data_IF_169074947004
#
_entry.id   IF_169074947004
#
_cell.length_a   1.000
_cell.length_b   1.000
_cell.length_c   1.000
_cell.angle_alpha   90.00
_cell.angle_beta   90.00
_cell.angle_gamma   90.00
#
_symmetry.space_group_name_H-M   'P 1'
#
loop_
_entity.id
_entity.type
_entity.pdbx_description
1 polymer ?
#
# COMPACT_ATOMS: atom_id res chain seq x y z
N UNK A 1 -13.68 48.63 31.50
CA UNK A 1 -14.46 48.36 30.42
C UNK A 1 -13.62 47.00 29.87
N UNK A 2 -13.96 46.11 30.36
CA UNK A 2 -12.95 45.10 29.82
C UNK A 2 -14.11 44.30 28.70
N UNK A 3 -14.05 44.31 27.59
CA UNK A 3 -14.66 43.62 26.33
C UNK A 3 -13.86 42.09 26.48
N UNK A 4 -14.98 41.66 26.49
CA UNK A 4 -14.85 39.43 25.90
C UNK A 4 -13.99 39.25 25.27
N UNK A 5 -12.86 38.99 25.57
CA UNK A 5 -12.20 37.74 25.07
C UNK A 5 -12.49 37.08 24.62
N UNK A 6 -13.17 36.95 23.13
CA UNK A 6 -14.11 35.96 22.65
C UNK A 6 -12.92 35.10 21.78
N UNK A 7 -12.81 34.11 22.79
CA UNK A 7 -12.10 32.68 22.33
C UNK A 7 -11.70 32.69 21.07
N UNK A 8 -10.96 33.17 19.74
CA UNK A 8 -10.68 32.48 18.19
C UNK A 8 -10.29 31.22 18.06
N UNK A 9 -11.26 30.93 17.75
CA UNK A 9 -10.87 29.28 17.31
C UNK A 9 -9.23 28.85 16.25
N UNK A 10 -9.35 27.75 16.57
CA UNK A 10 -7.77 27.88 16.23
C UNK A 10 -7.32 28.14 14.10
N UNK A 11 -8.46 28.14 14.06
CA UNK A 11 -8.31 28.62 12.33
C UNK A 11 -8.03 30.42 12.13
N UNK A 12 -8.97 31.23 13.30
CA UNK A 12 -8.65 32.39 13.34
C UNK A 12 -7.06 33.00 13.89
N UNK A 13 -6.42 32.63 15.27
CA UNK A 13 -5.14 32.23 15.73
C UNK A 13 -4.34 32.12 14.28
N UNK A 14 -4.79 30.91 13.58
CA UNK A 14 -3.42 31.07 12.24
C UNK A 14 -3.44 32.25 11.16
N UNK A 15 -4.83 32.79 11.42
CA UNK A 15 -4.56 33.93 10.27
C UNK A 15 -3.79 35.55 10.91
N UNK A 16 -4.14 35.59 12.33
CA UNK A 16 -3.41 36.44 12.94
C UNK A 16 -1.92 36.28 12.88
N UNK A 17 -1.26 34.74 12.34
CA UNK A 17 0.30 34.64 12.59
C UNK A 17 0.23 35.13 11.32
N UNK A 18 -0.64 34.94 10.28
CA UNK A 18 0.09 34.56 8.46
C UNK A 18 0.36 36.46 8.44
N UNK A 19 1.60 36.83 7.72
CA UNK A 19 1.85 37.84 6.97
C UNK A 19 0.74 38.26 5.79
N UNK A 20 0.33 39.44 6.01
CA UNK A 20 -0.70 40.19 5.13
C UNK A 20 -0.70 39.42 3.37
N UNK A 21 -0.94 38.58 3.26
CA UNK A 21 -0.85 38.48 1.44
C UNK A 21 -0.96 39.49 0.54
N UNK A 22 -0.46 39.44 -0.77
CA UNK A 22 -0.75 40.27 -1.49
C UNK A 22 -1.60 40.36 -2.93
N UNK A 23 -2.21 40.75 -3.48
CA UNK A 23 -3.14 40.27 -4.34
C UNK A 23 -2.87 39.33 -5.42
N UNK A 24 -1.34 39.48 -5.56
CA UNK A 24 -0.94 38.78 -6.33
C UNK A 24 -0.37 37.41 -6.04
N UNK A 25 -0.33 37.01 -4.68
CA UNK A 25 -0.20 35.68 -3.89
C UNK A 25 -1.41 35.12 -3.84
N UNK A 26 -2.61 35.88 -3.29
CA UNK A 26 -3.75 35.26 -4.04
C UNK A 26 -4.44 34.51 -5.10
N UNK A 27 -4.24 35.52 -5.89
CA UNK A 27 -4.62 34.66 -7.54
C UNK A 27 -3.60 33.82 -8.11
N UNK A 28 -1.95 33.54 -7.81
CA UNK A 28 -1.10 32.47 -8.02
C UNK A 28 -1.64 31.45 -7.03
N UNK A 29 -2.47 31.41 -5.90
CA UNK A 29 -3.14 30.36 -4.95
C UNK A 29 -4.15 29.60 -5.52
N UNK A 30 -5.28 30.54 -6.11
CA UNK A 30 -6.12 30.38 -6.58
C UNK A 30 -5.92 29.50 -8.07
N UNK A 31 -4.76 30.08 -9.13
CA UNK A 31 -4.21 29.39 -10.08
C UNK A 31 -3.13 27.80 -9.48
N UNK A 32 -2.65 27.62 -8.53
CA UNK A 32 -1.89 26.66 -8.42
C UNK A 32 -3.37 25.48 -8.10
N UNK A 33 -4.23 25.61 -7.44
CA UNK A 33 -5.51 25.10 -7.05
C UNK A 33 -6.01 24.57 -8.62
N UNK A 34 -5.61 25.48 -9.22
CA UNK A 34 -6.75 24.70 -10.55
C UNK A 34 -6.03 24.62 -11.68
N UNK A 35 -4.69 24.39 -11.66
CA UNK A 35 -3.58 23.58 -12.38
C UNK A 35 -4.18 22.09 -12.81
N UNK A 36 -4.51 21.32 -11.96
CA UNK A 36 -4.58 19.51 -12.38
C UNK A 36 -6.04 19.35 -12.90
N UNK A 37 -6.94 20.56 -12.21
CA UNK A 37 -8.31 20.50 -13.32
C UNK A 37 -7.84 20.87 -15.24
N UNK A 38 -6.94 21.99 -14.81
CA UNK A 38 -6.17 22.50 -16.51
C UNK A 38 -5.55 21.22 -17.74
N UNK A 39 -4.63 20.68 -16.65
CA UNK A 39 -3.71 20.08 -16.76
C UNK A 39 -4.43 18.26 -17.27
N UNK A 40 -5.77 17.84 -16.58
CA UNK A 40 -6.35 17.03 -17.35
C UNK A 40 -6.81 17.48 -17.99
N UNK A 41 -7.84 18.97 -18.36
CA UNK A 41 -8.75 19.09 -19.85
C UNK A 41 -7.34 19.45 -20.68
N UNK A 42 -6.08 19.62 -20.62
CA UNK A 42 -5.47 18.91 -21.87
C UNK A 42 -5.69 18.11 -22.00
N UNK A 43 -5.01 16.86 -21.40
CA UNK A 43 -5.26 15.52 -21.80
C UNK A 43 -6.38 15.25 -22.47
N UNK A 44 -7.61 15.35 -22.16
CA UNK A 44 -8.72 15.37 -22.89
C UNK A 44 -8.67 15.68 -24.07
N UNK A 45 -8.17 17.42 -24.77
CA UNK A 45 -8.12 17.93 -25.87
C UNK A 45 -7.26 17.29 -26.50
N UNK A 46 -5.68 16.45 -26.05
CA UNK A 46 -4.98 15.95 -26.72
C UNK A 46 -5.22 14.84 -26.87
N UNK A 47 -5.92 14.18 -26.46
CA UNK A 47 -6.64 12.76 -26.88
C UNK A 47 -7.84 13.15 -27.73
N UNK A 48 -8.22 13.61 -27.76
CA UNK A 48 -9.63 14.12 -28.67
C UNK A 48 -9.14 14.73 -29.90
N UNK A 49 -8.37 15.51 -29.95
CA UNK A 49 -7.86 16.40 -31.37
C UNK A 49 -6.82 16.02 -31.84
N UNK A 50 -6.18 15.84 -31.40
CA UNK A 50 -5.13 15.27 -32.27
C UNK A 50 -4.64 13.93 -32.54
N UNK A 51 -4.57 13.96 -34.11
CA UNK A 51 -4.71 12.37 -34.66
C UNK A 51 -3.54 11.44 -34.40
N UNK A 52 -4.34 10.45 -34.69
CA UNK A 52 -3.72 9.08 -33.73
C UNK A 52 -2.54 8.66 -35.49
N UNK A 53 -0.99 8.30 -34.84
CA UNK A 53 -0.41 7.95 -35.89
C UNK A 53 -0.91 5.91 -36.33
N UNK A 54 -0.82 6.28 -37.41
CA UNK A 54 -0.95 5.41 -38.56
C UNK A 54 -2.37 4.36 -37.91
N UNK A 55 -2.20 3.10 -38.08
CA UNK A 55 -3.48 1.91 -37.65
C UNK A 55 -3.36 2.14 -35.99
N UNK A 56 -3.21 3.02 -35.20
CA UNK A 56 -3.56 2.84 -33.50
C UNK A 56 -5.17 3.80 -33.62
N UNK A 57 -5.89 2.84 -32.65
CA UNK A 57 -6.94 3.06 -32.40
C UNK A 57 -7.53 3.46 -31.17
N UNK A 58 -7.86 4.52 -30.70
CA UNK A 58 -8.57 4.42 -28.93
C UNK A 58 -9.66 4.76 -29.15
N UNK A 59 -10.66 3.81 -28.23
CA UNK A 59 -11.83 3.75 -27.67
C UNK A 59 -12.29 4.91 -26.43
N UNK A 60 -13.67 5.00 -26.24
CA UNK A 60 -13.88 5.98 -25.69
C UNK A 60 -13.53 6.03 -24.02
N UNK A 61 -12.95 4.85 -23.91
CA UNK A 61 -12.83 4.91 -22.48
C UNK A 61 -11.89 5.45 -21.46
N UNK A 62 -11.01 5.72 -22.05
CA UNK A 62 -10.07 6.91 -21.99
C UNK A 62 -10.37 7.98 -21.54
N UNK A 63 -10.62 8.91 -22.72
CA UNK A 63 -11.58 10.30 -22.43
C UNK A 63 -13.06 10.56 -21.05
N UNK A 64 -13.67 8.85 -21.50
CA UNK A 64 -14.58 8.94 -19.82
C UNK A 64 -13.86 8.91 -18.56
N UNK A 65 -12.58 8.12 -18.37
CA UNK A 65 -12.05 8.16 -17.79
C UNK A 65 -11.30 9.53 -17.18
N UNK A 66 -10.91 10.18 -18.13
CA UNK A 66 -10.26 11.52 -17.69
C UNK A 66 -11.36 12.38 -17.41
N UNK A 67 -12.60 12.25 -18.49
CA UNK A 67 -14.05 13.40 -17.87
C UNK A 67 -14.41 13.39 -16.27
N UNK A 68 -14.10 11.68 -15.58
CA UNK A 68 -15.00 12.07 -14.83
C UNK A 68 -14.14 12.53 -13.80
N UNK A 69 -12.67 12.37 -14.02
CA UNK A 69 -11.89 12.73 -13.00
C UNK A 69 -11.87 14.11 -13.34
N UNK A 70 -11.91 15.13 -14.15
CA UNK A 70 -12.33 16.44 -14.45
C UNK A 70 -13.32 17.35 -13.58
N UNK A 71 -13.93 16.41 -13.87
CA UNK A 71 -15.64 16.68 -12.45
C UNK A 71 -15.24 16.55 -11.24
N UNK A 72 -14.70 15.66 -11.04
CA UNK A 72 -14.34 15.38 -9.49
C UNK A 72 -13.18 16.16 -9.05
N UNK A 73 -11.85 16.77 -9.77
CA UNK A 73 -11.24 17.55 -9.53
C UNK A 73 -11.74 19.09 -9.40
N UNK A 74 -12.74 19.37 -9.67
CA UNK A 74 -13.34 20.74 -10.31
C UNK A 74 -14.56 20.92 -9.18
N UNK A 75 -15.09 20.02 -9.07
CA UNK A 75 -16.06 20.07 -7.70
C UNK A 75 -15.39 20.00 -6.32
N UNK A 76 -14.35 19.60 -6.41
CA UNK A 76 -13.39 19.88 -5.06
C UNK A 76 -12.68 21.06 -5.41
N UNK A 77 -12.23 21.81 -6.72
CA UNK A 77 -12.16 23.19 -6.08
C UNK A 77 -13.11 24.05 -5.81
N UNK A 78 -14.03 23.44 -6.49
CA UNK A 78 -15.33 24.57 -5.91
C UNK A 78 -16.05 24.48 -4.74
N UNK A 79 -15.69 23.81 -3.69
CA UNK A 79 -16.42 23.41 -2.73
C UNK A 79 -15.29 24.03 -1.68
N UNK A 80 -13.56 24.18 -2.56
CA UNK A 80 -12.50 24.58 -1.95
C UNK A 80 -12.73 26.02 -1.48
N UNK A 81 -12.98 26.80 -2.39
CA UNK A 81 -13.84 27.88 -2.52
C UNK A 81 -14.41 28.20 -0.89
N UNK A 82 -15.08 27.27 -0.28
CA UNK A 82 -16.29 27.42 1.01
C UNK A 82 -15.36 27.30 2.04
N UNK A 83 -14.22 26.52 1.95
CA UNK A 83 -13.54 25.77 3.06
C UNK A 83 -12.04 26.27 3.05
N UNK A 84 -11.56 26.85 3.63
CA UNK A 84 -10.31 27.44 4.17
C UNK A 84 -9.20 26.10 4.54
N UNK A 85 -9.20 25.03 5.44
CA UNK A 85 -9.05 23.62 5.15
C UNK A 85 -8.75 22.76 3.72
N UNK A 86 -10.06 23.07 3.60
CA UNK A 86 -9.84 21.93 2.21
C UNK A 86 -8.49 23.09 0.73
N UNK A 87 -9.34 24.21 0.80
CA UNK A 87 -8.24 24.85 0.10
C UNK A 87 -6.71 24.78 0.62
N UNK A 88 -6.39 24.81 1.73
CA UNK A 88 -4.91 24.72 2.05
C UNK A 88 -4.55 22.99 1.63
N UNK A 89 -5.63 22.25 2.00
CA UNK A 89 -4.72 20.88 1.48
C UNK A 89 -4.96 20.22 0.12
N UNK A 90 -5.74 21.40 -0.49
CA UNK A 90 -5.61 21.21 -1.89
C UNK A 90 -4.36 21.79 -2.89
N UNK A 91 -4.39 23.04 -2.30
CA UNK A 91 -3.18 24.16 -2.82
C UNK A 91 -2.24 22.92 -2.59
N UNK A 92 -1.78 22.24 -1.45
CA UNK A 92 -0.57 21.75 -0.80
C UNK A 92 -0.49 20.20 -1.94
N UNK A 93 -1.39 19.48 -2.11
CA UNK A 93 -1.38 18.24 -3.23
C UNK A 93 -1.64 18.59 -4.78
N UNK A 94 -2.00 19.77 -4.73
CA UNK A 94 -2.48 20.57 -6.47
C UNK A 94 -1.05 19.91 -7.52
N UNK A 95 0.68 20.54 -7.34
CA UNK A 95 1.17 20.35 -7.72
C UNK A 95 1.80 19.28 -8.44
N UNK A 96 1.25 17.87 -7.19
CA UNK A 96 1.27 16.54 -7.48
C UNK A 96 0.39 15.96 -8.51
N UNK A 97 -0.63 16.20 -8.21
CA UNK A 97 -1.78 16.09 -8.84
C UNK A 97 -1.82 16.57 -10.42
N UNK A 98 -0.99 17.76 -10.78
CA UNK A 98 -0.68 18.23 -12.24
C UNK A 98 0.24 17.79 -12.60
N UNK A 99 1.11 17.29 -12.05
CA UNK A 99 2.51 16.12 -12.48
C UNK A 99 1.96 14.80 -12.93
N UNK A 100 0.96 14.18 -12.31
CA UNK A 100 0.26 12.93 -12.94
C UNK A 100 -0.63 13.13 -14.19
N UNK A 101 -1.26 14.24 -14.36
CA UNK A 101 -1.88 14.80 -15.82
C UNK A 101 -1.04 14.66 -16.80
N UNK A 102 0.09 15.77 -16.41
CA UNK A 102 1.28 15.99 -16.94
C UNK A 102 1.96 14.30 -17.86
N UNK A 103 1.83 13.50 -16.96
CA UNK A 103 2.44 12.28 -17.04
C UNK A 103 1.50 11.51 -17.57
N UNK A 104 0.41 11.48 -17.93
CA UNK A 104 -0.78 11.21 -18.67
C UNK A 104 -0.81 11.09 -19.94
N UNK A 105 -0.90 12.83 -19.90
CA UNK A 105 -0.95 13.36 -21.30
C UNK A 105 0.33 12.91 -21.96
N UNK A 106 1.58 13.04 -21.26
CA UNK A 106 3.11 12.68 -22.13
C UNK A 106 2.96 11.51 -22.33
N UNK A 107 2.49 10.54 -22.03
CA UNK A 107 2.74 9.01 -22.13
C UNK A 107 1.71 8.36 -23.05
N UNK A 108 0.46 9.50 -23.22
CA UNK A 108 -0.66 8.91 -24.44
C UNK A 108 0.26 9.47 -26.29
N UNK A 109 0.59 10.77 -25.59
CA UNK A 109 0.91 11.26 -26.99
C UNK A 109 2.54 10.67 -27.68
N UNK A 110 3.08 10.26 -26.33
CA UNK A 110 4.05 9.43 -26.74
C UNK A 110 4.01 8.01 -27.53
N UNK A 111 2.71 7.23 -27.27
CA UNK A 111 2.52 5.91 -27.45
C UNK A 111 1.59 5.89 -28.73
N UNK A 112 0.19 6.89 -28.51
CA UNK A 112 -1.10 6.94 -29.60
C UNK A 112 -0.81 7.43 -30.53
N UNK A 113 -0.46 9.17 -30.09
CA UNK A 113 -0.06 10.25 -31.26
C UNK A 113 1.23 10.01 -32.25
N UNK A 114 2.63 9.61 -31.73
CA UNK A 114 3.84 10.26 -32.46
C UNK A 114 4.74 8.55 -32.35
N UNK A 115 3.76 7.43 -31.60
CA UNK A 115 4.40 5.67 -31.87
C UNK A 115 5.84 5.76 -31.51
N UNK A 116 6.39 7.02 -30.46
CA UNK A 116 7.70 6.47 -30.13
C UNK A 116 7.68 5.20 -29.42
N UNK A 117 6.98 5.13 -28.36
CA UNK A 117 6.29 3.96 -27.84
C UNK A 117 5.76 3.30 -28.45
N UNK A 118 6.53 2.31 -29.13
CA UNK A 118 5.70 1.25 -30.01
C UNK A 118 5.20 0.01 -29.19
N UNK A 119 4.02 -0.23 -30.18
CA UNK A 119 3.21 -1.63 -29.82
C UNK A 119 4.32 -2.40 -29.76
N UNK A 120 3.98 -4.13 -29.51
CA UNK A 120 2.96 -4.51 -28.39
C UNK A 120 3.42 -3.95 -26.96
N UNK A 121 4.57 -3.62 -26.51
CA UNK A 121 5.68 -3.28 -25.65
C UNK A 121 4.58 -1.74 -24.52
N UNK A 122 4.29 -0.89 -25.61
CA UNK A 122 3.72 0.29 -24.47
C UNK A 122 2.24 0.75 -25.19
N UNK A 123 0.84 -0.41 -24.67
CA UNK A 123 -0.42 -0.33 -25.18
C UNK A 123 -0.99 1.62 -23.89
N UNK A 124 -1.25 2.10 -25.12
CA UNK A 124 -1.74 3.41 -24.34
C UNK A 124 -2.67 2.76 -23.46
N UNK A 125 -2.88 4.13 -22.70
CA UNK A 125 -3.68 4.31 -21.30
C UNK A 125 -5.14 3.58 -21.75
N UNK A 126 -5.71 3.91 -22.90
CA UNK A 126 -7.27 3.57 -23.22
C UNK A 126 -7.30 1.84 -23.36
N UNK A 127 -6.11 1.24 -23.79
CA UNK A 127 -6.15 -0.15 -23.88
C UNK A 127 -5.89 -1.05 -22.70
N UNK A 128 -5.02 -0.34 -21.81
CA UNK A 128 -5.05 -1.07 -20.73
C UNK A 128 -6.76 -0.82 -19.53
N UNK A 129 -6.94 0.74 -19.49
CA UNK A 129 -8.56 0.34 -18.79
C UNK A 129 -9.79 -0.62 -19.88
N UNK A 130 -9.62 -0.43 -21.16
CA UNK A 130 -10.52 -1.37 -21.75
C UNK A 130 -9.87 -3.01 -21.26
N UNK A 131 -8.88 -3.20 -21.21
CA UNK A 131 -8.80 -4.85 -20.79
C UNK A 131 -9.20 -5.16 -19.64
N UNK A 132 -9.48 -3.51 -18.90
CA UNK A 132 -9.37 -4.32 -17.07
C UNK A 132 -11.38 -4.26 -17.42
N UNK A 133 -12.20 -3.59 -18.26
CA UNK A 133 -13.49 -3.99 -18.25
C UNK A 133 -13.27 -4.75 -19.01
N UNK A 134 -12.71 -5.50 -20.28
CA UNK A 134 -12.93 -6.55 -21.13
C UNK A 134 -12.93 -7.99 -19.92
N UNK A 135 -12.06 -7.70 -19.68
CA UNK A 135 -11.18 -9.37 -18.57
C UNK A 135 -11.91 -9.23 -17.34
N UNK A 136 -12.78 -8.04 -16.73
CA UNK A 136 -12.87 -7.93 -15.40
C UNK A 136 -13.16 -9.19 -15.08
N UNK A 137 -14.03 -9.84 -15.00
CA UNK A 137 -14.61 -11.75 -14.50
C UNK A 137 -13.34 -12.33 -14.30
N UNK A 138 -12.23 -12.25 -15.17
CA UNK A 138 -11.45 -13.23 -15.04
C UNK A 138 -10.19 -12.34 -14.11
N UNK A 139 -10.36 -11.02 -13.82
CA UNK A 139 -9.35 -10.05 -13.03
C UNK A 139 -9.84 -10.75 -12.07
N UNK A 140 -11.57 -9.91 -11.64
CA UNK A 140 -11.80 -10.52 -9.97
C UNK A 140 -11.75 -12.15 -9.41
N UNK A 141 -12.35 -13.03 -10.20
CA UNK A 141 -11.06 -14.27 -10.41
C UNK A 141 -9.65 -14.44 -9.43
N UNK A 142 -9.20 -13.48 -10.22
CA UNK A 142 -7.82 -13.63 -9.98
C UNK A 142 -7.13 -12.62 -8.30
N UNK A 143 -8.07 -11.52 -8.32
CA UNK A 143 -7.55 -10.70 -6.99
C UNK A 143 -8.04 -12.09 -6.23
N UNK A 144 -9.52 -12.52 -6.22
CA UNK A 144 -9.57 -13.90 -5.38
C UNK A 144 -8.62 -14.82 -4.65
N UNK A 145 -8.65 -15.30 -6.22
CA UNK A 145 -7.19 -15.85 -5.86
C UNK A 145 -6.25 -15.50 -4.85
N UNK A 146 -5.71 -14.47 -5.48
CA UNK A 146 -4.59 -14.02 -4.71
C UNK A 146 -4.68 -13.30 -3.39
N UNK A 147 -5.73 -12.76 -3.04
CA UNK A 147 -6.21 -12.83 -2.06
C UNK A 147 -6.51 -13.84 -0.50
N UNK A 148 -6.93 -15.10 -0.93
CA UNK A 148 -7.21 -16.65 -0.66
C UNK A 148 -5.44 -16.89 -0.30
N UNK A 149 -4.50 -16.85 -1.25
CA UNK A 149 -3.10 -17.02 -1.12
C UNK A 149 -2.57 -16.43 0.01
N UNK A 150 -2.82 -15.12 -0.29
CA UNK A 150 -1.85 -13.90 0.72
C UNK A 150 -2.28 -14.54 2.19
N UNK A 151 -3.32 -14.04 2.31
CA UNK A 151 -4.23 -14.40 3.80
C UNK A 151 -4.07 -15.38 4.55
N UNK A 152 -3.69 -16.73 3.59
CA UNK A 152 -3.67 -18.08 4.04
C UNK A 152 -2.45 -18.00 4.23
N UNK A 153 -1.44 -17.68 3.85
CA UNK A 153 0.02 -17.72 3.59
C UNK A 153 0.72 -16.82 5.18
N UNK A 154 0.08 -15.44 5.14
CA UNK A 154 -0.22 -14.48 6.16
C UNK A 154 -0.33 -14.61 7.70
N UNK A 155 -1.77 -15.59 7.42
CA UNK A 155 -2.49 -15.75 9.13
C UNK A 155 -1.01 -17.17 9.29
N UNK A 156 -0.58 -17.98 8.63
CA UNK A 156 -0.19 -19.10 9.01
C UNK A 156 0.92 -18.77 9.65
N UNK A 157 1.84 -17.63 9.30
CA UNK A 157 2.98 -16.70 9.44
C UNK A 157 2.91 -16.16 10.35
N UNK A 158 1.86 -15.23 11.09
CA UNK A 158 1.47 -14.63 12.02
C UNK A 158 1.42 -15.69 13.21
N UNK A 159 0.73 -16.63 13.32
CA UNK A 159 0.73 -17.55 14.19
C UNK A 159 1.50 -18.12 14.64
N UNK A 160 2.87 -18.69 13.67
CA UNK A 160 3.90 -19.37 13.58
C UNK A 160 4.88 -18.32 13.99
N UNK A 161 5.11 -16.42 13.80
CA UNK A 161 5.89 -16.00 14.33
C UNK A 161 5.72 -15.71 15.65
N UNK A 162 4.16 -15.22 16.04
CA UNK A 162 3.49 -14.76 17.41
C UNK A 162 4.07 -16.09 18.47
N UNK A 163 4.06 -17.24 18.54
CA UNK A 163 4.38 -18.32 19.13
C UNK A 163 5.82 -18.17 19.33
N UNK A 164 6.67 -18.60 18.29
CA UNK A 164 8.23 -17.93 18.23
C UNK A 164 8.64 -16.91 18.77
N UNK A 165 8.26 -15.94 18.64
CA UNK A 165 8.57 -14.65 18.74
C UNK A 165 8.39 -14.68 20.26
N UNK A 166 7.56 -15.18 20.38
CA UNK A 166 6.77 -14.99 22.65
C UNK A 166 7.79 -16.08 23.00
N UNK A 167 7.85 -17.35 22.52
CA UNK A 167 8.48 -18.23 23.14
C UNK A 167 10.46 -17.75 23.86
N UNK A 168 10.94 -17.16 22.81
CA UNK A 168 12.39 -16.97 22.21
C UNK A 168 12.29 -15.50 23.38
N UNK A 169 11.23 -14.14 22.75
CA UNK A 169 11.62 -13.24 23.80
C UNK A 169 11.59 -13.82 25.59
N UNK A 170 10.51 -14.61 26.05
CA UNK A 170 10.51 -15.10 27.22
C UNK A 170 11.66 -16.05 27.65
N UNK A 171 12.25 -16.86 27.04
CA UNK A 171 12.90 -17.90 27.03
C UNK A 171 14.64 -17.62 26.74
N UNK A 172 15.49 -17.37 27.14
CA UNK A 172 17.12 -17.50 26.61
C UNK A 172 17.23 -18.62 26.29
N UNK A 173 17.34 -19.54 26.93
CA UNK A 173 17.58 -20.46 26.40
C UNK A 173 16.74 -21.21 24.94
N UNK A 174 15.72 -21.05 24.81
CA UNK A 174 15.21 -21.29 23.31
C UNK A 174 15.60 -20.10 22.52
N UNK A 175 15.84 -18.97 22.78
CA UNK A 175 16.69 -17.65 22.05
C UNK A 175 18.24 -18.08 21.78
N UNK A 176 18.36 -18.65 22.86
CA UNK A 176 20.37 -19.28 22.49
C UNK A 176 20.15 -19.94 21.06
N UNK A 177 19.24 -20.99 21.30
CA UNK A 177 19.08 -22.12 20.46
C UNK A 177 18.66 -21.75 18.93
N UNK A 178 17.81 -21.03 18.76
CA UNK A 178 16.77 -20.12 17.71
C UNK A 178 17.65 -18.99 17.13
N UNK A 179 18.44 -18.61 17.78
CA UNK A 179 18.84 -16.75 17.08
C UNK A 179 19.77 -16.93 16.30
N UNK A 180 20.60 -17.98 15.82
CA UNK A 180 21.74 -18.42 14.44
C UNK A 180 20.81 -18.75 13.73
N UNK A 181 19.22 -19.70 13.60
CA UNK A 181 18.78 -19.99 12.21
C UNK A 181 17.80 -18.74 12.06
N UNK A 182 17.37 -17.43 12.92
CA UNK A 182 16.58 -16.86 12.90
C UNK A 182 17.64 -15.64 12.13
N UNK A 183 18.87 -15.43 12.41
CA UNK A 183 20.01 -14.56 11.83
C UNK A 183 20.45 -15.27 10.60
N UNK A 184 20.15 -16.01 10.17
CA UNK A 184 20.47 -17.11 8.77
C UNK A 184 19.23 -16.97 7.86
N UNK A 185 18.25 -16.66 8.46
CA UNK A 185 17.10 -17.20 7.49
C UNK A 185 16.57 -15.91 7.32
N UNK A 186 17.18 -14.53 8.20
CA UNK A 186 16.55 -13.67 8.07
C UNK A 186 17.34 -12.82 7.01
N UNK A 187 18.70 -13.48 6.95
CA UNK A 187 19.51 -12.44 5.91
C UNK A 187 19.05 -12.84 4.44
N UNK A 188 18.01 -14.07 4.24
CA UNK A 188 18.01 -14.78 2.76
C UNK A 188 16.79 -14.03 2.60
N UNK A 189 15.88 -13.75 1.81
CA UNK A 189 14.91 -13.46 1.35
C UNK A 189 13.92 -14.45 1.19
N UNK A 190 12.43 -14.64 1.71
CA UNK A 190 11.62 -15.78 1.49
C UNK A 190 11.37 -16.51 0.35
N UNK A 191 11.51 -15.29 -0.67
CA UNK A 191 11.42 -16.04 -2.62
C UNK A 191 12.76 -16.80 -2.72
N UNK A 192 13.98 -16.59 -2.31
CA UNK A 192 15.21 -17.05 -2.69
C UNK A 192 14.82 -18.68 -2.36
N UNK A 193 13.90 -19.30 -1.48
CA UNK A 193 13.77 -20.45 -0.55
C UNK A 193 12.62 -21.54 -2.02
N UNK A 194 12.03 -20.14 -3.26
CA UNK A 194 10.72 -20.96 -3.82
C UNK A 194 11.18 -22.29 -4.73
N UNK A 195 12.73 -22.45 -5.53
CA UNK A 195 12.93 -23.68 -5.89
C UNK A 195 12.59 -24.58 -5.34
N UNK A 196 13.15 -24.81 -4.10
CA UNK A 196 13.64 -25.87 -3.07
C UNK A 196 12.19 -26.34 -2.27
N UNK A 197 11.26 -24.95 -2.29
CA UNK A 197 9.91 -25.42 -1.60
C UNK A 197 9.04 -25.96 -2.69
N UNK A 198 8.96 -25.43 -3.91
CA UNK A 198 8.14 -25.71 -5.19
C UNK A 198 8.54 -27.46 -4.91
N UNK A 199 9.52 -28.11 -5.29
CA UNK A 199 10.13 -29.06 -5.51
C UNK A 199 10.16 -30.09 -4.35
N UNK A 200 9.57 -29.59 -3.17
CA UNK A 200 9.37 -30.49 -1.91
C UNK A 200 8.44 -30.06 -1.53
N UNK A 201 7.15 -29.72 -2.20
CA UNK A 201 5.85 -28.97 -1.71
C UNK A 201 4.88 -30.07 -2.28
N UNK A 202 3.93 -31.01 -1.47
CA UNK A 202 3.14 -31.70 -2.17
C UNK A 202 2.10 -30.86 -3.01
N UNK A 203 2.26 -29.71 -3.11
CA UNK A 203 1.28 -29.05 -4.10
C UNK A 203 2.03 -27.11 -3.98
N UNK A 204 1.72 -26.69 -5.40
CA UNK A 204 2.21 -25.52 -6.17
C UNK A 204 1.46 -24.22 -5.03
N UNK A 205 0.41 -24.59 -4.60
CA UNK A 205 -0.82 -23.60 -3.56
C UNK A 205 -0.08 -24.00 -2.19
N UNK A 206 -0.07 -25.13 -1.50
CA UNK A 206 1.13 -24.92 -0.18
C UNK A 206 2.27 -24.77 -0.13
N UNK A 207 3.13 -25.14 -1.29
CA UNK A 207 4.37 -24.29 -1.49
C UNK A 207 4.45 -22.52 -1.30
N UNK A 208 3.69 -22.25 -2.43
CA UNK A 208 3.64 -20.60 -1.90
C UNK A 208 2.95 -20.30 -0.88
N UNK A 209 1.90 -20.71 0.21
CA UNK A 209 1.40 -20.43 1.29
C UNK A 209 2.54 -20.62 2.38
N UNK A 210 3.80 -21.50 1.88
CA UNK A 210 4.91 -21.44 2.84
C UNK A 210 5.90 -20.68 2.99
N UNK A 211 6.24 -20.18 1.77
CA UNK A 211 7.13 -18.92 1.03
C UNK A 211 6.45 -17.25 1.85
N UNK A 212 5.12 -17.13 1.84
CA UNK A 212 4.91 -16.30 2.33
C UNK A 212 4.36 -16.54 3.38
N UNK A 213 4.45 -17.19 4.38
CA UNK A 213 4.52 -17.32 5.74
C UNK A 213 5.55 -17.22 6.56
N UNK A 214 6.63 -18.04 5.77
CA UNK A 214 8.09 -17.56 6.23
C UNK A 214 8.50 -16.56 6.08
N UNK A 215 8.54 -15.50 4.96
CA UNK A 215 8.63 -13.82 5.16
C UNK A 215 7.69 -13.29 6.14
N UNK A 216 6.38 -13.78 6.48
CA UNK A 216 5.77 -13.30 7.50
C UNK A 216 6.51 -13.22 9.03
N UNK A 217 6.27 -14.73 9.18
CA UNK A 217 6.93 -15.36 10.12
C UNK A 217 8.30 -15.09 10.81
N UNK A 218 9.53 -14.66 10.15
CA UNK A 218 10.37 -13.97 10.72
C UNK A 218 10.46 -12.55 11.13
N UNK A 219 9.50 -11.52 10.42
CA UNK A 219 8.95 -10.11 10.74
C UNK A 219 8.27 -10.07 11.89
N UNK A 220 7.52 -11.42 12.01
CA UNK A 220 6.38 -10.76 13.48
C UNK A 220 7.21 -11.69 14.25
N UNK A 221 8.27 -12.97 14.78
CA UNK A 221 9.04 -13.47 15.44
C UNK A 221 10.02 -12.38 15.84
N UNK A 222 10.53 -11.40 15.24
CA UNK A 222 11.73 -10.32 14.93
C UNK A 222 10.75 -9.43 16.24
N UNK A 223 10.10 -8.67 16.25
CA UNK A 223 9.15 -7.63 16.78
C UNK A 223 8.61 -8.01 18.00
N UNK A 224 7.82 -8.95 17.81
CA UNK A 224 7.54 -9.87 19.02
C UNK A 224 8.64 -10.32 20.12
N UNK A 225 9.50 -10.68 19.55
CA UNK A 225 10.91 -11.11 20.50
C UNK A 225 11.17 -9.68 21.22
N UNK A 226 11.95 -8.26 19.92
CA UNK A 226 11.91 -7.65 20.55
C UNK A 226 10.78 -6.13 21.45
N UNK A 227 10.26 -6.71 21.07
CA UNK A 227 8.76 -6.19 22.18
C UNK A 227 8.72 -6.94 23.46
N UNK A 228 8.95 -7.83 23.52
CA UNK A 228 9.55 -8.47 24.94
C UNK A 228 10.44 -8.24 25.68
N UNK A 229 11.57 -8.52 24.81
CA UNK A 229 12.82 -7.38 25.81
C UNK A 229 12.81 -6.05 25.97
N UNK A 230 12.28 -5.82 25.33
CA UNK A 230 12.21 -4.23 25.94
C UNK A 230 11.28 -3.76 27.06
N UNK A 231 10.59 -4.77 27.47
CA UNK A 231 10.05 -4.86 28.97
C UNK A 231 10.59 -4.70 30.02
N UNK A 232 10.65 -3.94 31.57
CA UNK A 232 11.18 -3.87 32.38
C UNK A 232 11.51 -5.61 33.17
N UNK A 233 12.51 -5.43 33.36
CA UNK A 233 12.60 -6.50 34.16
C UNK A 233 11.60 -6.29 36.21
N UNK A 234 11.74 -5.00 36.52
CA UNK A 234 10.51 -4.84 37.54
C UNK A 234 9.68 -5.48 37.10
N UNK A 235 8.67 -4.97 36.14
CA UNK A 235 7.40 -5.55 36.33
C UNK A 235 7.12 -6.98 36.00
N UNK A 236 8.15 -7.84 35.88
CA UNK A 236 8.22 -9.09 35.85
C UNK A 236 8.33 -9.86 37.29
N UNK A 237 9.43 -8.98 37.92
CA UNK A 237 9.76 -9.17 39.26
C UNK A 237 8.52 -9.23 40.62
N UNK A 238 8.28 -7.91 40.56
CA UNK A 238 7.37 -7.39 40.95
C UNK A 238 5.58 -8.18 40.74
N UNK A 239 5.85 -9.04 39.60
CA UNK A 239 4.46 -10.04 39.69
C UNK A 239 4.76 -11.15 39.80
N UNK A 240 5.77 -11.43 39.75
CA UNK A 240 6.79 -12.94 40.77
C UNK A 240 6.21 -12.59 42.36
N UNK A 241 6.34 -11.60 42.74
CA UNK A 241 6.14 -11.10 44.47
C UNK A 241 5.17 -11.37 44.51
N UNK A 242 3.88 -11.25 43.77
CA UNK A 242 2.50 -11.08 43.73
C UNK A 242 1.72 -12.65 43.85
N UNK A 243 2.83 -13.45 43.43
CA UNK A 243 2.71 -15.05 43.25
C UNK A 243 2.13 -15.19 41.59
N UNK A 244 2.59 -14.51 40.94
CA UNK A 244 1.99 -14.30 39.37
C UNK A 244 2.63 -15.79 38.60
N UNK A 245 2.28 -17.13 37.92
CA UNK A 245 2.21 -17.87 37.30
C UNK A 245 3.24 -17.38 35.95
N UNK A 246 3.95 -18.13 35.60
CA UNK A 246 4.77 -18.08 34.23
C UNK A 246 3.53 -17.53 33.16
N UNK A 247 2.66 -18.43 32.76
CA UNK A 247 1.28 -18.18 32.50
C UNK A 247 0.99 -17.01 32.43
N UNK A 248 0.95 -16.45 33.38
CA UNK A 248 0.40 -15.15 33.77
C UNK A 248 0.90 -13.80 33.21
N UNK A 249 2.57 -14.33 33.48
CA UNK A 249 3.39 -12.98 33.59
C UNK A 249 3.51 -13.06 31.91
N UNK A 250 3.30 -14.36 30.75
CA UNK A 250 2.99 -13.83 29.37
C UNK A 250 2.15 -13.32 28.84
N UNK A 251 0.76 -13.80 29.09
CA UNK A 251 -0.43 -12.93 28.72
C UNK A 251 -1.33 -11.78 29.69
N UNK A 252 -0.06 -11.51 30.52
CA UNK A 252 -0.66 -10.38 31.19
C UNK A 252 0.03 -9.47 31.56
N UNK A 253 1.22 -9.51 31.10
CA UNK A 253 2.69 -8.33 30.78
C UNK A 253 3.41 -8.59 29.93
N UNK A 254 3.82 -9.80 29.15
CA UNK A 254 4.77 -9.69 28.23
C UNK A 254 3.92 -9.07 26.86
N UNK A 255 2.71 -10.38 26.44
CA UNK A 255 1.97 -9.88 25.10
C UNK A 255 1.72 -8.52 25.13
N UNK A 256 0.77 -7.98 26.31
CA UNK A 256 -0.12 -6.41 26.45
C UNK A 256 1.37 -5.60 26.30
N UNK A 257 2.65 -5.47 27.02
CA UNK A 257 3.28 -5.02 27.19
C UNK A 257 4.28 -5.05 25.43
N UNK A 258 4.17 -6.05 24.57
CA UNK A 258 4.71 -6.10 23.54
C UNK A 258 3.54 -5.92 22.20
N UNK A 259 2.41 -5.56 22.29
CA UNK A 259 1.48 -5.43 21.31
C UNK A 259 2.14 -4.19 20.56
N UNK A 260 2.46 -3.17 20.52
CA UNK A 260 3.13 -1.81 19.52
C UNK A 260 4.16 -2.50 19.05
N UNK A 261 4.92 -3.49 19.37
CA UNK A 261 5.64 -4.09 18.58
C UNK A 261 5.36 -5.63 17.72
N UNK A 262 4.56 -6.19 18.11
CA UNK A 262 3.83 -6.94 17.65
C UNK A 262 2.93 -6.44 16.39
N UNK A 263 2.23 -5.42 16.06
CA UNK A 263 2.10 -4.95 15.21
C UNK A 263 2.87 -3.85 14.10
N UNK A 264 4.06 -3.53 14.49
CA UNK A 264 5.07 -2.84 13.26
C UNK A 264 5.76 -4.56 12.55
N UNK A 265 5.78 -5.48 13.52
CA UNK A 265 5.93 -7.10 12.90
C UNK A 265 5.21 -7.13 11.59
N UNK A 266 4.04 -6.88 12.16
CA UNK A 266 2.77 -7.30 11.17
C UNK A 266 2.50 -6.67 10.36
N UNK A 267 2.82 -5.45 10.31
CA UNK A 267 3.15 -4.32 9.32
C UNK A 267 4.32 -4.76 7.94
N UNK A 268 5.65 -5.07 8.32
CA UNK A 268 6.52 -5.39 8.18
C UNK A 268 6.95 -6.87 6.98
N UNK A 269 5.50 -7.51 8.06
CA UNK A 269 5.34 -9.08 7.26
C UNK A 269 4.48 -8.84 6.45
N UNK A 270 3.57 -7.94 6.46
CA UNK A 270 2.37 -7.85 5.35
C UNK A 270 3.50 -7.48 4.00
N UNK A 271 4.44 -6.21 3.98
CA UNK A 271 5.06 -5.92 3.07
C UNK A 271 5.78 -7.23 2.44
N UNK A 272 6.25 -7.92 3.50
CA UNK A 272 7.29 -9.38 3.33
C UNK A 272 6.02 -10.15 2.14
N UNK A 273 5.10 -10.47 2.65
CA UNK A 273 3.66 -11.35 2.14
C UNK A 273 3.60 -10.82 0.80
N UNK A 274 2.98 -9.60 0.73
CA UNK A 274 3.24 -9.27 -0.76
C UNK A 274 4.14 -8.89 -1.83
N UNK A 275 5.31 -9.26 -1.55
CA UNK A 275 6.53 -9.02 -2.03
C UNK A 275 6.61 -10.62 -2.40
N UNK A 276 6.21 -11.31 -1.93
CA UNK A 276 6.41 -13.15 -1.94
C UNK A 276 5.20 -14.01 -2.60
N UNK A 277 4.35 -12.84 -2.06
CA UNK A 277 2.87 -13.21 -3.12
C UNK A 277 3.20 -13.61 -4.60
N UNK A 278 3.51 -11.87 -5.19
CA UNK A 278 3.56 -11.95 -6.45
C UNK A 278 4.76 -13.11 -7.29
N UNK A 279 6.17 -12.89 -6.35
CA UNK A 279 6.97 -13.98 -6.60
C UNK A 279 6.29 -15.56 -6.98
N UNK A 280 5.83 -16.21 -6.07
CA UNK A 280 5.18 -17.07 -5.81
C UNK A 280 4.13 -17.46 -6.54
N UNK A 281 3.30 -16.25 -7.45
CA UNK A 281 1.93 -16.66 -8.74
C UNK A 281 2.86 -16.40 -9.55
N UNK A 282 3.80 -15.81 -10.31
CA UNK A 282 4.18 -15.78 -11.89
C UNK A 282 5.49 -16.50 -11.41
N UNK A 283 5.57 -17.86 -10.77
CA UNK A 283 6.45 -19.05 -10.61
C UNK A 283 6.07 -20.45 -10.22
N UNK A 284 5.27 -20.16 -9.17
CA UNK A 284 4.56 -21.54 -8.45
C UNK A 284 2.90 -21.67 -8.75
N UNK A 285 2.37 -20.95 -8.32
CA UNK A 285 1.01 -21.31 -8.99
C UNK A 285 0.06 -20.93 -10.09
N UNK A 286 -0.98 -21.76 -10.78
CA UNK A 286 -1.65 -21.31 -11.87
C UNK A 286 -2.77 -20.57 -12.09
N UNK A 287 -2.66 -19.81 -10.49
CA UNK A 287 -3.84 -18.57 -10.58
C UNK A 287 -3.54 -17.59 -9.79
N UNK A 288 -4.02 -16.37 -10.15
CA UNK A 288 -3.65 -15.26 -9.43
C UNK A 288 -3.07 -14.14 -9.99
N UNK A 289 -2.96 -12.77 -9.73
CA UNK A 289 -2.72 -11.58 -10.26
C UNK A 289 -1.08 -11.95 -11.43
N UNK A 290 -0.14 -12.31 -10.13
CA UNK A 290 0.88 -12.64 -10.56
C UNK A 290 1.27 -13.65 -11.70
N UNK A 291 0.27 -14.89 -11.85
CA UNK A 291 0.29 -15.87 -12.64
C UNK A 291 -0.53 -14.97 -14.05
N UNK A 292 -1.51 -14.24 -13.67
CA UNK A 292 -1.91 -13.69 -14.77
C UNK A 292 -0.81 -12.73 -15.56
N UNK A 293 -0.18 -11.82 -15.07
CA UNK A 293 1.05 -10.81 -15.93
C UNK A 293 1.94 -11.54 -16.95
N UNK A 294 2.61 -13.13 -16.06
CA UNK A 294 3.05 -13.92 -16.78
C UNK A 294 2.62 -14.43 -17.88
N UNK A 295 1.41 -14.73 -17.54
CA UNK A 295 0.71 -15.95 -18.96
C UNK A 295 0.27 -14.66 -19.71
N UNK A 296 -0.15 -13.72 -19.81
CA UNK A 296 -0.59 -12.52 -20.67
C UNK A 296 0.80 -11.81 -21.45
N UNK A 297 1.83 -11.57 -20.94
CA UNK A 297 3.14 -11.25 -21.10
C UNK A 297 3.40 -12.44 -22.21
N UNK A 298 3.52 -13.63 -21.98
CA UNK A 298 4.01 -14.42 -22.93
C UNK A 298 2.82 -14.54 -23.97
N UNK A 299 1.88 -14.19 -24.08
CA UNK A 299 1.08 -13.89 -25.31
C UNK A 299 1.36 -12.55 -25.57
N UNK A 300 2.17 -11.92 -25.41
CA UNK A 300 2.47 -10.77 -25.87
C UNK A 300 0.98 -9.52 -25.63
N UNK A 301 0.04 -9.78 -24.96
CA UNK A 301 -1.19 -8.98 -24.55
C UNK A 301 -0.65 -8.26 -23.40
N UNK A 302 -0.17 -7.23 -23.61
CA UNK A 302 0.56 -6.34 -22.58
C UNK A 302 -0.29 -5.58 -22.29
N UNK A 303 -1.07 -4.76 -23.23
CA UNK A 303 -2.55 -4.07 -22.20
C UNK A 303 -3.26 -5.00 -21.27
N UNK A 304 -3.24 -5.97 -21.52
CA UNK A 304 -4.12 -6.91 -20.62
C UNK A 304 -3.07 -7.11 -19.02
N UNK A 305 -1.49 -7.94 -19.23
CA UNK A 305 -0.51 -7.63 -18.45
C UNK A 305 -0.59 -6.62 -17.57
N UNK A 306 -0.45 -5.33 -18.05
CA UNK A 306 -0.36 -3.89 -17.35
C UNK A 306 -1.89 -3.41 -16.25
N UNK A 307 -3.11 -4.10 -17.30
CA UNK A 307 -3.83 -4.15 -16.33
C UNK A 307 -3.74 -4.93 -14.86
N UNK A 308 -3.41 -6.39 -15.11
CA UNK A 308 -3.06 -6.71 -13.84
C UNK A 308 -2.21 -6.47 -12.89
N UNK A 309 -1.06 -5.55 -13.26
CA UNK A 309 -0.06 -4.63 -12.37
C UNK A 309 -0.60 -3.65 -11.95
N UNK A 310 -2.05 -2.98 -12.68
CA UNK A 310 -2.67 -2.05 -11.84
C UNK A 310 -3.38 -2.65 -10.94
N UNK A 311 -3.87 -3.60 -10.85
CA UNK A 311 -5.25 -4.29 -10.16
C UNK A 311 -4.18 -4.52 -9.21
N UNK A 312 -2.90 -5.16 -8.85
CA UNK A 312 -2.61 -5.92 -8.16
C UNK A 312 -1.62 -4.72 -6.89
N UNK A 313 -1.39 -3.68 -7.85
CA UNK A 313 -0.68 -2.29 -7.00
C UNK A 313 -1.97 -1.38 -6.38
N UNK A 314 -3.10 -1.80 -6.56
CA UNK A 314 -4.71 -1.00 -5.89
C UNK A 314 -5.33 -1.60 -4.66
N UNK A 315 -5.09 -3.18 -4.82
CA UNK A 315 -5.07 -4.32 -4.19
C UNK A 315 -4.23 -4.31 -3.13
N UNK A 316 -2.82 -4.35 -2.81
CA UNK A 316 -1.61 -4.08 -2.24
C UNK A 316 -1.71 -2.65 -1.34
N UNK A 317 -2.26 -1.47 -1.79
CA UNK A 317 -2.17 -0.38 -1.52
C UNK A 317 -3.54 -0.31 -0.28
N UNK A 318 -5.06 -0.99 -1.22
CA UNK A 318 -5.84 -1.38 0.02
C UNK A 318 -5.81 -2.13 1.27
N UNK A 319 -4.96 -3.22 0.91
CA UNK A 319 -4.59 -4.39 2.24
C UNK A 319 -3.85 -3.65 3.15
N UNK A 320 -2.88 -2.91 2.61
CA UNK A 320 -2.12 -1.90 3.63
C UNK A 320 -2.00 -0.82 4.31
N UNK A 321 -3.58 -0.48 3.58
CA UNK A 321 -4.29 1.08 4.07
C UNK A 321 -4.73 0.30 5.53
N UNK A 322 -5.82 -0.93 5.09
CA UNK A 322 -6.89 -1.35 5.87
C UNK A 322 -5.57 -1.66 7.16
N UNK A 323 -5.16 -2.61 7.33
CA UNK A 323 -4.16 -3.01 8.10
C UNK A 323 -3.57 -1.95 9.04
N UNK A 324 -2.89 -0.64 8.55
CA UNK A 324 -2.78 0.31 9.12
C UNK A 324 -3.88 1.22 9.92
N UNK A 325 -4.84 1.10 9.44
CA UNK A 325 -6.18 1.46 9.77
C UNK A 325 -6.74 0.74 11.06
N UNK A 326 -6.33 -0.92 10.71
CA UNK A 326 -6.74 -1.72 12.18
C UNK A 326 -5.73 -1.45 13.46
N UNK A 327 -4.38 -1.46 13.04
CA UNK A 327 -3.32 -0.74 13.87
C UNK A 327 -3.79 0.42 14.67
N UNK A 328 -3.91 1.47 14.15
CA UNK A 328 -4.09 2.67 14.75
C UNK A 328 -5.45 2.53 15.30
N UNK A 329 -6.45 2.10 15.04
CA UNK A 329 -7.65 1.77 16.15
C UNK A 329 -7.01 0.92 17.31
N UNK A 330 -6.47 -0.08 17.10
CA UNK A 330 -5.65 -1.16 18.51
C UNK A 330 -4.99 -0.05 19.22
N UNK A 331 -4.03 0.45 18.44
CA UNK A 331 -2.95 1.19 19.44
C UNK A 331 -3.14 2.75 19.97
N UNK A 332 -4.78 2.83 20.00
CA UNK A 332 -5.22 3.87 20.01
C UNK A 332 -4.90 4.78 21.62
N UNK A 333 -4.44 3.77 22.97
CA UNK A 333 -3.82 3.66 24.20
C UNK A 333 -2.73 4.19 24.20
N UNK A 334 -2.17 4.48 22.80
CA UNK A 334 -0.14 4.81 22.94
C UNK A 334 0.16 5.86 21.91
N UNK A 335 -1.12 7.18 21.65
CA UNK A 335 -1.16 8.16 21.39
C UNK A 335 -0.35 9.28 22.57
N UNK A 336 0.72 9.44 22.22
CA UNK A 336 1.60 10.39 21.29
C UNK A 336 2.88 10.79 21.18
N UNK A 337 3.78 10.07 20.07
CA UNK A 337 4.81 10.56 19.43
C UNK A 337 4.97 10.37 18.38
N UNK A 338 4.66 10.85 17.11
CA UNK A 338 4.92 11.54 16.29
C UNK A 338 4.48 12.35 15.34
#
# INVERSE_FOLDING_TARGET
MYAQQKKLTKEQLLELERPPQTKVQIIADYLICLCPFLACLLAILEYRVVPNTGLNTGTATYAYFLGIQAVILLMVFLFSLKSKKLFAKLRYKAPFYTFIYLLFLGYDYLTLKTGILMLPYFPWVDQVLNAMISDHAYLLDCVKNSMILLFTGYAAGVLAGLVTGTICGYSKRVNYWVSPFMKLLGAIPSTTWLPIVMVLATSLFKGSVFIIALGVWFSVTIATMTGIHTIDRGYFDAAKTLGATNRQLIFNIAIPSAIPNIFQGLTQGMSSACTALIVAEMLGVESGLGWYITWQKSWAEFAKMYAAIVLICLVFVLVNVILNAVSRRVLIWKEEVS
#
